data_IF_459429195094
#
_entry.id   IF_459429195094
#
_cell.length_a   1.000
_cell.length_b   1.000
_cell.length_c   1.000
_cell.angle_alpha   90.00
_cell.angle_beta   90.00
_cell.angle_gamma   90.00
#
_symmetry.space_group_name_H-M   'P 1'
#
loop_
_entity.id
_entity.type
_entity.pdbx_description
1 polymer ?
#
# COMPACT_ATOMS: atom_id res chain seq x y z
N UNK A 1 8.04 29.89 19.25
CA UNK A 1 8.20 29.12 17.99
C UNK A 1 7.49 28.96 16.69
N UNK A 2 6.52 29.15 16.01
CA UNK A 2 5.55 28.63 15.14
C UNK A 2 6.23 27.61 14.09
N UNK A 3 5.55 26.59 14.59
CA UNK A 3 6.42 25.12 13.44
C UNK A 3 5.87 26.03 11.93
N UNK A 4 6.55 25.47 11.06
CA UNK A 4 6.90 25.60 9.98
C UNK A 4 5.58 25.17 9.25
N UNK A 5 4.60 25.81 8.95
CA UNK A 5 3.49 25.13 8.19
C UNK A 5 3.33 24.40 6.83
N UNK A 6 3.68 23.69 6.53
CA UNK A 6 3.69 22.81 5.44
C UNK A 6 1.89 22.58 5.19
N UNK A 7 1.94 22.91 3.78
CA UNK A 7 0.45 23.19 3.24
C UNK A 7 0.59 22.19 2.15
N UNK A 8 -0.89 21.22 2.18
CA UNK A 8 -0.73 20.37 1.23
C UNK A 8 -1.49 20.49 -0.13
N UNK A 9 -1.09 20.94 -0.60
CA UNK A 9 -1.90 21.67 -1.88
C UNK A 9 -2.72 20.21 -2.88
N UNK A 10 -3.91 20.25 -2.94
CA UNK A 10 -4.54 19.60 -3.71
C UNK A 10 -5.03 19.60 -4.97
N UNK A 11 -4.35 18.85 -5.76
CA UNK A 11 -3.84 19.45 -7.37
C UNK A 11 -5.23 18.60 -8.17
N UNK A 12 -6.16 19.34 -8.64
CA UNK A 12 -6.77 18.99 -9.87
C UNK A 12 -6.17 17.96 -11.03
N UNK A 13 -7.19 16.70 -11.03
CA UNK A 13 -6.71 15.84 -11.88
C UNK A 13 -5.96 16.40 -13.37
N UNK A 14 -6.33 17.66 -13.63
CA UNK A 14 -6.02 18.28 -15.40
C UNK A 14 -4.74 19.33 -15.19
N UNK A 15 -4.32 19.46 -14.31
CA UNK A 15 -2.91 20.25 -14.03
C UNK A 15 -1.90 19.49 -14.06
N UNK A 16 -2.03 17.93 -13.32
CA UNK A 16 -0.93 17.22 -13.31
C UNK A 16 -0.42 16.67 -14.63
N UNK A 17 -0.88 16.85 -15.70
CA UNK A 17 -1.27 15.95 -17.03
C UNK A 17 0.11 17.01 -17.92
N UNK A 18 0.02 18.34 -17.69
CA UNK A 18 0.94 18.97 -18.40
C UNK A 18 2.08 19.50 -17.69
N UNK A 19 2.72 19.22 -16.64
CA UNK A 19 4.11 19.30 -16.34
C UNK A 19 4.71 17.95 -16.67
N UNK A 20 3.97 16.76 -16.89
CA UNK A 20 5.09 15.91 -16.79
C UNK A 20 5.32 15.69 -18.67
N UNK A 21 5.00 16.54 -19.89
CA UNK A 21 5.32 17.03 -20.90
C UNK A 21 6.48 17.43 -21.08
N UNK A 22 7.05 18.45 -20.60
CA UNK A 22 7.77 19.47 -20.75
C UNK A 22 9.41 19.27 -19.63
N UNK A 23 9.30 17.39 -19.04
CA UNK A 23 10.71 17.30 -18.92
C UNK A 23 10.92 16.31 -19.18
N UNK A 24 12.44 15.51 -19.64
CA UNK A 24 13.11 14.91 -20.37
C UNK A 24 13.32 13.46 -19.55
N UNK A 25 12.84 12.11 -19.41
CA UNK A 25 13.03 11.12 -19.21
C UNK A 25 14.74 11.06 -18.50
N UNK A 26 14.19 10.31 -17.43
CA UNK A 26 15.78 10.03 -16.47
C UNK A 26 16.75 11.18 -16.92
N UNK A 27 16.86 12.20 -15.17
CA UNK A 27 17.91 11.64 -14.43
C UNK A 27 17.70 12.03 -13.30
N UNK A 28 17.86 11.33 -12.24
CA UNK A 28 17.40 10.84 -10.90
C UNK A 28 18.23 11.62 -10.14
N UNK A 29 17.76 12.99 -9.87
CA UNK A 29 18.49 14.07 -9.31
C UNK A 29 17.62 13.64 -8.03
N UNK A 30 18.57 13.74 -6.79
CA UNK A 30 18.08 13.47 -5.57
C UNK A 30 18.37 14.93 -4.53
N UNK A 31 18.31 15.81 -4.57
CA UNK A 31 18.20 17.14 -3.99
C UNK A 31 17.68 16.82 -2.53
N UNK A 32 18.52 17.59 -1.47
CA UNK A 32 18.07 17.52 -0.26
C UNK A 32 17.83 19.30 -0.19
N UNK A 33 16.91 19.46 0.62
CA UNK A 33 16.19 21.07 1.45
C UNK A 33 16.39 20.90 2.74
N UNK A 34 17.03 21.37 3.16
CA UNK A 34 17.16 22.12 4.24
C UNK A 34 16.06 23.16 4.76
N UNK A 35 15.58 23.40 5.84
CA UNK A 35 14.62 23.91 6.48
C UNK A 35 15.22 24.43 8.06
N UNK A 36 14.54 25.74 8.11
CA UNK A 36 14.92 26.90 9.28
C UNK A 36 14.61 25.45 10.75
N UNK A 37 13.70 24.99 10.90
CA UNK A 37 13.47 23.77 12.13
C UNK A 37 14.61 22.74 11.98
N UNK A 38 15.44 23.08 11.58
CA UNK A 38 16.55 22.02 11.75
C UNK A 38 16.46 20.36 10.81
N UNK A 39 15.32 20.76 10.07
CA UNK A 39 14.90 19.36 9.26
C UNK A 39 15.22 19.38 7.86
N UNK A 40 15.52 18.29 7.43
CA UNK A 40 16.12 18.22 6.05
C UNK A 40 15.40 17.28 5.44
N UNK A 41 15.00 17.32 4.27
CA UNK A 41 14.05 16.45 3.00
C UNK A 41 14.94 16.29 1.94
N UNK A 42 15.45 15.02 2.00
CA UNK A 42 16.72 14.14 1.01
C UNK A 42 15.52 13.84 0.13
N UNK A 43 16.62 13.29 -1.09
CA UNK A 43 15.90 12.47 -1.88
C UNK A 43 14.55 13.11 -2.78
N UNK A 44 14.65 14.17 -2.86
CA UNK A 44 13.36 14.85 -3.55
C UNK A 44 13.68 15.41 -4.87
N UNK A 45 12.75 15.80 -5.71
CA UNK A 45 13.14 16.92 -6.80
C UNK A 45 12.67 18.22 -5.89
N UNK A 46 13.34 19.25 -6.12
CA UNK A 46 13.07 20.50 -5.81
C UNK A 46 12.74 21.21 -6.54
N UNK A 47 11.68 22.40 -6.86
CA UNK A 47 11.75 23.09 -7.40
C UNK A 47 10.76 24.50 -7.04
N UNK A 48 11.20 25.55 -7.74
CA UNK A 48 10.16 26.86 -7.24
C UNK A 48 9.15 27.11 -7.92
N UNK A 49 8.28 27.70 -7.74
CA UNK A 49 6.61 28.26 -8.50
C UNK A 49 6.18 29.20 -7.38
N UNK A 50 5.60 30.22 -7.60
CA UNK A 50 5.25 30.88 -7.12
C UNK A 50 5.82 31.53 -6.01
N UNK A 51 6.83 31.43 -5.54
CA UNK A 51 6.95 31.92 -4.45
C UNK A 51 7.42 30.75 -3.66
N UNK A 52 7.20 29.58 -3.92
CA UNK A 52 7.29 28.59 -2.72
C UNK A 52 8.28 27.59 -3.36
N UNK A 53 8.54 26.89 -2.70
CA UNK A 53 9.55 25.96 -2.74
C UNK A 53 8.56 24.43 -2.70
N UNK A 54 8.42 23.93 -3.96
CA UNK A 54 7.68 22.39 -3.93
C UNK A 54 8.52 21.77 -4.15
N UNK A 55 7.72 20.45 -3.65
CA UNK A 55 8.98 18.89 -4.02
C UNK A 55 7.59 17.99 -4.05
N UNK A 56 7.74 16.79 -4.52
CA UNK A 56 7.46 15.78 -4.69
C UNK A 56 7.71 14.82 -3.31
N UNK A 57 6.68 14.88 -1.95
CA UNK A 57 6.46 13.83 -1.08
C UNK A 57 5.17 12.75 -0.85
N UNK A 58 5.51 11.80 -0.48
CA UNK A 58 4.25 11.10 -0.40
C UNK A 58 3.43 10.88 -1.07
N UNK A 59 3.17 10.66 -2.11
CA UNK A 59 2.56 10.97 -3.12
C UNK A 59 1.85 11.98 -3.60
N UNK A 60 2.13 13.38 -3.25
CA UNK A 60 1.65 14.94 -3.00
C UNK A 60 2.72 15.78 -3.18
N UNK A 61 2.20 16.92 -3.82
CA UNK A 61 2.89 17.90 -4.04
C UNK A 61 3.16 19.24 -2.68
N UNK A 62 4.06 19.12 -1.87
CA UNK A 62 4.33 19.37 -0.61
C UNK A 62 5.26 21.21 -1.04
N UNK A 63 4.53 22.12 -0.75
CA UNK A 63 4.99 23.31 -0.50
C UNK A 63 5.32 23.64 0.80
N UNK A 64 6.49 24.46 0.83
CA UNK A 64 6.93 25.63 1.93
C UNK A 64 7.27 26.74 1.79
N UNK A 65 6.85 27.07 2.28
CA UNK A 65 7.49 28.72 2.15
C UNK A 65 8.84 28.98 1.94
N UNK A 66 9.58 29.93 1.02
CA UNK A 66 10.53 30.34 0.51
C UNK A 66 11.70 30.78 1.98
N UNK A 67 10.77 31.49 3.05
CA UNK A 67 11.46 31.58 4.20
C UNK A 67 11.88 30.76 5.47
N UNK A 68 11.12 29.45 4.66
CA UNK A 68 11.57 28.38 5.74
C UNK A 68 12.31 27.58 5.42
N UNK A 69 12.95 27.94 3.73
CA UNK A 69 13.92 27.18 3.47
C UNK A 69 15.35 27.49 3.42
N UNK A 70 16.38 26.87 3.87
CA UNK A 70 17.60 27.43 4.36
C UNK A 70 18.63 27.61 2.68
N UNK A 71 18.55 26.02 2.52
CA UNK A 71 19.15 25.96 1.08
C UNK A 71 18.78 24.60 0.39
N UNK A 72 18.95 24.28 -0.59
CA UNK A 72 18.70 23.21 -1.40
C UNK A 72 19.79 22.67 -2.14
N UNK A 73 20.60 21.50 -1.69
CA UNK A 73 21.60 21.02 -2.42
C UNK A 73 21.12 20.27 -3.54
N UNK A 74 21.70 20.47 -4.69
CA UNK A 74 21.49 19.32 -5.56
C UNK A 74 21.85 18.51 -6.20
N UNK A 75 21.58 16.98 -5.55
CA UNK A 75 22.53 16.18 -6.02
C UNK A 75 22.69 15.68 -7.33
N UNK A 76 24.40 15.50 -7.51
CA UNK A 76 25.01 14.98 -8.83
C UNK A 76 25.77 13.23 -8.47
N UNK A 77 25.23 12.60 -8.92
CA UNK A 77 25.20 11.65 -8.83
C UNK A 77 27.17 10.79 -9.45
N UNK A 78 27.57 10.15 -8.71
CA UNK A 78 28.65 9.54 -8.61
C UNK A 78 28.40 8.05 -9.16
N UNK A 79 28.81 7.86 -10.69
CA UNK A 79 28.36 6.68 -11.12
C UNK A 79 29.23 5.43 -10.39
N UNK A 80 28.37 4.74 -9.56
CA UNK A 80 28.84 3.32 -8.99
C UNK A 80 28.70 2.13 -9.95
N UNK A 81 29.50 1.57 -10.36
CA UNK A 81 29.67 0.59 -11.37
C UNK A 81 29.59 -0.75 -9.92
N UNK A 82 28.63 -1.22 -10.20
CA UNK A 82 27.90 -2.41 -10.13
C UNK A 82 26.41 -2.75 -9.23
N UNK A 83 25.36 -3.03 -9.85
CA UNK A 83 23.87 -3.15 -8.99
C UNK A 83 23.50 -4.65 -8.63
N UNK A 84 23.84 -4.53 -6.96
CA UNK A 84 22.72 -5.79 -6.04
C UNK A 84 21.53 -5.48 -7.32
N UNK A 85 20.94 -6.35 -7.68
CA UNK A 85 19.57 -6.29 -7.84
C UNK A 85 18.73 -6.84 -6.73
N UNK A 86 17.71 -5.92 -6.63
CA UNK A 86 16.28 -6.21 -6.00
C UNK A 86 15.66 -4.90 -5.21
N UNK A 87 14.36 -4.66 -5.64
CA UNK A 87 13.81 -3.39 -5.38
C UNK A 87 13.32 -2.59 -5.92
N UNK A 88 12.51 -2.05 -7.12
CA UNK A 88 12.02 -1.12 -7.37
C UNK A 88 10.49 -0.71 -7.38
N UNK A 89 10.39 0.22 -6.23
CA UNK A 89 8.74 0.35 -5.71
C UNK A 89 8.05 0.64 -4.45
N UNK A 90 8.93 2.08 -4.26
CA UNK A 90 8.23 3.12 -3.16
C UNK A 90 8.32 3.08 -1.87
N UNK A 91 8.93 3.01 -1.36
CA UNK A 91 8.86 3.29 0.56
C UNK A 91 8.72 5.01 0.58
N UNK A 92 7.62 5.32 1.23
CA UNK A 92 7.84 6.43 1.88
C UNK A 92 8.70 6.77 2.66
N UNK A 93 9.19 8.34 2.52
CA UNK A 93 10.33 9.36 3.65
C UNK A 93 11.12 8.24 4.13
N UNK A 94 12.16 8.70 4.13
CA UNK A 94 13.42 8.77 5.08
C UNK A 94 13.84 7.76 5.99
N UNK A 95 14.52 6.62 5.63
CA UNK A 95 15.51 5.68 5.43
C UNK A 95 15.28 4.79 6.95
N UNK A 96 14.24 5.07 7.18
CA UNK A 96 13.78 3.19 7.43
C UNK A 96 12.19 2.96 7.49
N UNK A 97 11.83 1.87 7.40
CA UNK A 97 10.13 1.17 7.35
C UNK A 97 9.89 1.35 8.68
N UNK A 98 8.84 2.50 7.97
CA UNK A 98 7.51 2.31 9.79
C UNK A 98 7.21 1.56 9.56
N UNK A 99 7.31 0.99 10.87
CA UNK A 99 6.76 -0.52 10.92
C UNK A 99 5.77 0.40 12.49
N UNK A 100 4.52 -0.77 11.65
CA UNK A 100 3.31 -0.65 12.35
C UNK A 100 2.63 -2.16 13.11
N UNK A 101 2.83 -1.89 14.22
CA UNK A 101 2.15 -2.69 15.25
C UNK A 101 1.07 -3.49 14.96
N UNK A 102 1.32 -4.80 14.64
CA UNK A 102 -0.18 -5.19 14.37
C UNK A 102 -1.22 -5.67 15.32
N UNK A 103 -2.52 -5.07 15.88
CA UNK A 103 -3.92 -5.23 17.07
C UNK A 103 -4.57 -6.17 16.71
N UNK A 104 -5.32 -6.47 15.79
CA UNK A 104 -5.88 -7.36 15.45
C UNK A 104 -5.74 -7.92 14.48
N UNK A 105 -5.99 -9.17 13.73
CA UNK A 105 -6.48 -9.81 12.67
C UNK A 105 -8.27 -10.04 12.27
N UNK A 106 -9.01 -9.47 11.63
CA UNK A 106 -10.06 -9.24 11.49
C UNK A 106 -10.50 -10.98 10.67
N UNK A 107 -9.55 -10.72 9.40
CA UNK A 107 -10.06 -12.49 8.64
C UNK A 107 -9.15 -12.17 7.75
N UNK A 108 -8.63 -13.05 6.47
CA UNK A 108 -7.74 -13.50 5.37
C UNK A 108 -7.37 -12.19 4.78
N UNK A 109 -7.84 -11.25 4.82
CA UNK A 109 -6.85 -9.81 3.91
C UNK A 109 -7.10 -8.77 4.65
N UNK A 110 -7.43 -8.41 6.02
CA UNK A 110 -7.86 -7.54 6.83
C UNK A 110 -7.69 -7.48 8.10
N UNK A 111 -7.05 -6.56 8.63
CA UNK A 111 -6.60 -5.68 9.96
C UNK A 111 -6.19 -4.95 10.83
N UNK A 112 -6.17 -4.53 12.05
CA UNK A 112 -5.84 -3.50 12.62
C UNK A 112 -4.66 -3.05 12.81
N UNK A 113 -3.10 -1.90 12.45
CA UNK A 113 -2.39 -1.44 12.89
C UNK A 113 -2.26 -0.28 13.78
N UNK A 114 -1.21 -0.26 14.15
CA UNK A 114 -0.97 0.80 15.07
C UNK A 114 0.40 1.34 14.80
N UNK A 115 0.30 3.25 14.37
CA UNK A 115 1.86 3.71 14.51
C UNK A 115 1.50 4.80 15.66
N UNK A 116 2.66 5.31 16.39
CA UNK A 116 2.20 6.46 17.15
C UNK A 116 1.29 6.57 18.43
N UNK A 117 0.22 5.46 18.92
CA UNK A 117 -1.14 4.90 19.07
C UNK A 117 -1.80 5.84 18.04
N UNK A 118 -1.84 5.99 16.84
CA UNK A 118 -2.83 5.60 15.92
C UNK A 118 -3.12 4.58 15.28
N UNK A 119 -4.28 3.78 15.40
CA UNK A 119 -4.84 2.68 14.64
C UNK A 119 -5.38 3.34 13.45
N UNK A 120 -5.09 2.08 12.39
CA UNK A 120 -5.56 2.40 10.97
C UNK A 120 -6.01 0.87 10.54
N UNK A 121 -7.14 0.98 10.06
CA UNK A 121 -7.49 -0.33 8.86
C UNK A 121 -7.07 -0.99 7.98
N UNK A 122 -6.11 -1.91 7.85
CA UNK A 122 -5.10 -2.26 6.39
C UNK A 122 -6.58 -3.54 5.98
N UNK A 123 -6.63 -3.44 4.62
CA UNK A 123 -7.14 -4.08 3.87
C UNK A 123 -5.61 -4.26 2.76
N UNK A 124 -5.23 -5.71 2.84
CA UNK A 124 -3.76 -6.29 1.83
C UNK A 124 -5.01 -5.92 0.76
N UNK A 125 -4.37 -5.33 -0.38
CA UNK A 125 -4.20 -5.42 -1.67
C UNK A 125 -3.88 -6.57 -2.37
N UNK A 126 -5.05 -6.88 -3.95
CA UNK A 126 -4.71 -8.05 -4.64
C UNK A 126 -4.99 -9.07 -4.31
N UNK A 127 -5.55 -9.42 -3.06
CA UNK A 127 -6.44 -10.14 -2.59
C UNK A 127 -8.04 -10.11 -2.27
N UNK A 128 -8.20 -11.44 -2.61
CA UNK A 128 -9.88 -11.55 -1.63
C UNK A 128 -9.47 -12.61 -0.71
N UNK A 129 -9.65 -13.00 0.59
CA UNK A 129 -9.82 -13.90 0.94
C UNK A 129 -11.14 -14.62 1.34
N UNK A 130 -12.09 -15.67 1.52
CA UNK A 130 -12.76 -16.48 2.26
C UNK A 130 -13.49 -15.75 3.62
N UNK A 131 -14.93 -15.75 3.21
CA UNK A 131 -15.86 -14.82 4.73
C UNK A 131 -15.46 -15.77 6.28
N UNK A 132 -15.09 -14.97 6.79
CA UNK A 132 -15.10 -16.18 8.02
C UNK A 132 -16.90 -16.18 8.84
N UNK A 133 -17.18 -15.74 8.33
CA UNK A 133 -18.78 -15.40 8.70
C UNK A 133 -18.75 -14.56 9.78
N UNK A 134 -19.83 -13.37 9.98
CA UNK A 134 -20.29 -12.43 11.30
C UNK A 134 -21.33 -13.26 11.96
N UNK A 135 -22.02 -12.42 13.14
CA UNK A 135 -23.01 -13.07 13.87
C UNK A 135 -24.01 -13.41 13.32
N UNK A 136 -24.59 -13.23 12.19
CA UNK A 136 -25.76 -13.70 11.50
C UNK A 136 -25.58 -14.08 9.81
N UNK A 137 -24.21 -14.52 9.42
CA UNK A 137 -23.90 -15.11 8.57
C UNK A 137 -23.13 -15.65 8.17
N UNK A 138 -23.15 -17.15 7.32
CA UNK A 138 -22.63 -18.14 6.96
C UNK A 138 -21.22 -17.50 6.54
N UNK A 139 -20.34 -18.30 7.05
CA UNK A 139 -18.84 -18.41 6.47
C UNK A 139 -18.63 -18.96 5.36
N UNK A 140 -17.52 -18.89 4.87
CA UNK A 140 -16.89 -19.55 3.72
C UNK A 140 -16.12 -20.72 4.03
N UNK A 141 -16.27 -22.17 3.42
CA UNK A 141 -14.41 -23.21 3.39
C UNK A 141 -13.66 -21.77 2.95
N UNK A 142 -12.59 -22.36 3.97
CA UNK A 142 -11.13 -21.62 4.55
C UNK A 142 -11.27 -20.38 5.17
N UNK A 143 -12.65 -19.91 5.41
CA UNK A 143 -12.33 -18.57 5.51
C UNK A 143 -11.57 -18.24 6.95
N UNK A 144 -11.82 -19.38 8.17
CA UNK A 144 -11.01 -19.48 9.49
C UNK A 144 -9.77 -19.71 9.80
N UNK A 145 -9.44 -20.73 8.40
CA UNK A 145 -8.30 -20.99 8.01
C UNK A 145 -7.17 -19.73 7.19
N UNK A 146 -8.01 -19.18 6.96
CA UNK A 146 -7.26 -17.92 6.01
C UNK A 146 -7.08 -16.82 7.22
N UNK A 147 -7.93 -16.35 7.59
CA UNK A 147 -7.85 -15.66 9.14
C UNK A 147 -6.92 -15.67 9.94
N UNK A 148 -6.53 -17.05 10.54
CA UNK A 148 -5.58 -18.19 11.17
C UNK A 148 -4.29 -18.08 10.55
N UNK A 149 -4.26 -18.10 9.22
CA UNK A 149 -2.98 -17.88 9.03
C UNK A 149 -2.43 -16.80 8.86
N UNK A 150 -2.98 -15.94 8.01
CA UNK A 150 -2.53 -14.23 8.05
C UNK A 150 -1.92 -14.05 9.68
N UNK A 151 -2.61 -14.12 10.53
CA UNK A 151 -2.75 -13.98 12.23
C UNK A 151 -0.92 -14.86 12.68
N UNK A 152 -1.09 -16.18 11.98
CA UNK A 152 0.02 -16.56 12.37
C UNK A 152 1.27 -15.84 11.76
N UNK A 153 1.01 -15.66 10.30
CA UNK A 153 2.37 -15.05 9.74
C UNK A 153 2.59 -13.23 10.73
N UNK A 154 1.93 -12.67 11.13
CA UNK A 154 1.95 -11.10 11.91
C UNK A 154 2.02 -11.53 13.05
N UNK A 155 1.68 -12.22 13.74
CA UNK A 155 1.25 -11.87 15.22
C UNK A 155 2.72 -12.09 15.90
N UNK A 156 2.88 -10.56 16.87
CA UNK A 156 3.99 -10.62 17.79
C UNK A 156 5.11 -9.95 17.04
N UNK A 157 4.46 -9.54 15.25
CA UNK A 157 5.25 -8.46 14.44
C UNK A 157 5.14 -7.33 14.11
N UNK A 158 6.30 -6.56 13.74
CA UNK A 158 5.85 -5.25 12.78
C UNK A 158 5.44 -5.49 11.55
N UNK A 159 4.92 -4.74 10.84
CA UNK A 159 4.96 -4.99 9.44
C UNK A 159 5.29 -3.69 8.88
N UNK A 160 5.53 -3.66 7.65
CA UNK A 160 5.60 -2.65 6.43
C UNK A 160 4.65 -2.15 5.90
N UNK A 161 4.10 -1.15 5.53
CA UNK A 161 2.97 -1.01 4.77
C UNK A 161 3.07 0.08 3.56
N UNK A 162 3.18 -0.82 2.12
CA UNK A 162 3.20 0.46 1.06
C UNK A 162 1.72 0.81 0.52
N UNK A 163 1.11 2.04 1.10
CA UNK A 163 -0.26 3.04 0.82
C UNK A 163 -0.35 2.77 -0.59
N UNK A 164 -1.78 2.75 -1.18
CA UNK A 164 -2.58 2.85 -2.50
C UNK A 164 -3.72 3.57 -2.23
N UNK A 165 -3.85 4.58 -0.90
CA UNK A 165 -5.12 5.00 -0.86
C UNK A 165 -6.30 4.24 -0.18
N UNK A 166 -7.53 5.07 0.09
CA UNK A 166 -8.36 4.50 1.44
C UNK A 166 -9.33 3.72 0.70
N UNK A 167 -10.34 2.82 1.11
CA UNK A 167 -11.13 2.16 0.32
C UNK A 167 -12.49 3.27 1.18
N UNK A 168 -13.93 2.92 1.01
CA UNK A 168 -14.92 3.00 1.10
C UNK A 168 -15.39 3.05 2.64
N UNK A 169 -14.57 2.08 3.02
CA UNK A 169 -14.60 1.85 4.82
C UNK A 169 -13.65 2.53 5.21
N UNK A 170 -13.50 3.19 5.07
CA UNK A 170 -11.57 4.18 5.32
C UNK A 170 -10.64 3.54 5.63
N UNK A 171 -10.38 2.41 5.09
CA UNK A 171 -9.19 0.98 5.75
C UNK A 171 -8.23 1.19 4.32
N UNK A 172 -7.36 2.01 4.73
CA UNK A 172 -5.83 1.60 3.54
C UNK A 172 -5.51 0.72 3.30
N UNK A 173 -5.27 0.52 1.82
CA UNK A 173 -5.21 0.19 0.59
C UNK A 173 -3.64 -0.51 0.66
N UNK A 174 -3.08 -1.58 0.92
CA UNK A 174 -1.65 -1.53 0.72
C UNK A 174 -1.13 -3.05 0.60
N UNK A 175 0.02 -3.02 0.06
CA UNK A 175 0.67 -4.37 0.44
C UNK A 175 1.78 -4.05 1.44
N UNK A 176 1.42 -4.79 2.27
CA UNK A 176 2.28 -5.65 3.50
C UNK A 176 3.26 -6.50 3.47
N UNK A 177 4.35 -5.98 4.42
CA UNK A 177 5.40 -6.90 4.57
C UNK A 177 5.68 -7.51 6.51
N UNK A 178 6.36 -8.58 6.04
CA UNK A 178 6.80 -8.54 7.45
C UNK A 178 8.19 -9.34 7.66
N UNK A 179 9.45 -7.86 7.07
CA UNK A 179 10.83 -8.39 6.73
C UNK A 179 10.70 -8.38 5.61
N UNK A 180 11.17 -9.05 4.84
CA UNK A 180 11.38 -9.32 3.04
C UNK A 180 9.76 -10.00 2.44
N UNK A 181 9.05 -10.71 3.42
CA UNK A 181 8.12 -11.48 3.58
C UNK A 181 6.92 -10.63 2.90
N UNK A 182 6.11 -10.77 1.56
CA UNK A 182 4.83 -9.97 1.18
C UNK A 182 3.87 -11.08 1.39
N UNK A 183 2.87 -10.26 2.71
CA UNK A 183 1.76 -10.99 3.07
C UNK A 183 0.65 -11.16 2.14
N UNK A 184 0.22 -10.73 1.21
CA UNK A 184 -0.76 -10.77 0.06
C UNK A 184 -0.44 -12.25 -0.45
N UNK A 185 1.16 -12.11 -1.36
CA UNK A 185 1.82 -13.07 -2.07
C UNK A 185 1.36 -14.59 -1.33
N UNK A 186 2.06 -14.81 -0.16
CA UNK A 186 2.11 -15.83 0.58
C UNK A 186 0.60 -15.99 0.80
N UNK A 187 -0.35 -15.28 1.41
CA UNK A 187 -2.05 -16.17 1.51
C UNK A 187 -2.39 -16.56 -0.30
N UNK A 188 -2.02 -15.80 -1.53
CA UNK A 188 -2.22 -16.43 -2.88
C UNK A 188 -1.44 -18.19 -2.99
N UNK A 189 0.03 -17.93 -2.66
CA UNK A 189 0.69 -19.21 -2.48
C UNK A 189 0.04 -20.06 -1.89
N UNK A 190 -0.48 -20.08 -0.31
CA UNK A 190 -0.98 -20.90 0.36
C UNK A 190 -2.29 -21.56 -0.29
N UNK A 191 -3.28 -20.97 -1.28
CA UNK A 191 -4.36 -21.11 -1.44
C UNK A 191 -5.33 -20.31 -0.84
N UNK A 192 -5.38 -19.84 0.50
CA UNK A 192 -5.93 -18.86 1.33
C UNK A 192 -6.62 -17.70 0.96
N UNK A 193 -6.35 -17.05 -0.39
CA UNK A 193 -7.10 -16.23 -1.07
C UNK A 193 -6.79 -16.13 -2.51
N UNK A 194 -7.88 -15.99 -3.49
CA UNK A 194 -7.89 -15.39 -4.82
C UNK A 194 -7.37 -14.30 -5.35
N UNK A 195 -6.62 -13.82 -6.34
CA UNK A 195 -6.23 -12.84 -6.99
C UNK A 195 -7.36 -11.85 -6.84
N UNK A 196 -7.55 -10.61 -6.41
CA UNK A 196 -8.62 -9.99 -6.72
C UNK A 196 -8.80 -9.04 -8.35
N UNK A 197 -10.26 -9.17 -8.80
CA UNK A 197 -10.50 -8.66 -9.97
C UNK A 197 -9.84 -7.27 -10.50
N UNK A 198 -8.43 -7.73 -11.75
CA UNK A 198 -8.01 -6.60 -12.24
C UNK A 198 -8.56 -5.72 -12.30
N UNK A 199 -9.68 -4.76 -12.35
CA UNK A 199 -10.55 -3.89 -13.23
C UNK A 199 -10.45 -2.66 -12.05
N UNK A 200 -10.23 -3.14 -10.73
CA UNK A 200 -9.90 -2.08 -9.83
C UNK A 200 -8.58 -2.01 -9.04
N UNK A 201 -7.45 -2.42 -9.29
CA UNK A 201 -6.19 -2.76 -8.97
C UNK A 201 -5.59 -0.89 -8.80
N UNK A 202 -4.88 -0.45 -7.96
CA UNK A 202 -4.80 1.03 -8.46
C UNK A 202 -3.37 0.97 -9.10
N UNK A 203 -2.83 2.08 -9.82
CA UNK A 203 -2.05 2.23 -10.50
C UNK A 203 -0.79 2.03 -9.77
N UNK A 204 0.48 1.28 -10.49
CA UNK A 204 1.66 1.30 -9.74
C UNK A 204 2.00 -0.18 -8.85
N UNK A 205 0.73 -0.75 -8.84
CA UNK A 205 0.24 -2.16 -8.49
C UNK A 205 0.71 -3.10 -8.67
N UNK A 206 1.82 -4.45 -9.06
CA UNK A 206 2.45 -5.14 -9.92
C UNK A 206 1.42 -6.61 -9.11
N UNK A 207 0.57 -6.60 -10.60
CA UNK A 207 -0.75 -8.28 -9.96
C UNK A 207 0.13 -9.67 -10.67
N UNK A 208 1.45 -9.31 -11.40
CA UNK A 208 1.69 -10.22 -12.53
C UNK A 208 2.44 -11.39 -11.54
N UNK A 209 2.76 -11.55 -10.19
CA UNK A 209 4.02 -12.73 -9.59
C UNK A 209 2.42 -13.58 -8.82
N UNK A 210 1.09 -12.27 -8.17
CA UNK A 210 -0.02 -12.97 -7.71
C UNK A 210 -0.60 -13.49 -8.72
N UNK A 211 -0.94 -13.73 -9.92
CA UNK A 211 -1.37 -14.23 -10.81
C UNK A 211 -0.83 -15.83 -11.22
N UNK A 212 0.58 -15.52 -11.55
CA UNK A 212 1.54 -16.75 -11.23
C UNK A 212 1.41 -18.40 -10.37
N UNK A 213 1.74 -17.15 -8.88
CA UNK A 213 1.47 -17.83 -8.22
C UNK A 213 -0.27 -18.09 -7.44
N UNK A 214 -0.86 -17.72 -8.13
CA UNK A 214 -2.59 -18.23 -7.88
C UNK A 214 -2.69 -19.53 -8.77
N UNK A 215 -1.93 -19.31 -10.33
CA UNK A 215 -1.75 -20.51 -11.19
C UNK A 215 -1.48 -21.76 -10.84
N UNK A 216 -0.32 -21.25 -10.03
CA UNK A 216 0.33 -22.36 -9.32
C UNK A 216 -0.61 -23.32 -8.32
N UNK A 217 -1.01 -22.07 -7.23
CA UNK A 217 -2.02 -22.72 -6.23
C UNK A 217 -2.87 -23.78 -6.77
N UNK A 218 -3.42 -23.80 -7.91
CA UNK A 218 -5.06 -24.08 -8.37
C UNK A 218 -4.19 -25.05 -9.01
N UNK A 219 -3.22 -25.63 -9.99
CA UNK A 219 -1.89 -26.57 -10.45
C UNK A 219 -2.36 -27.78 -9.18
N UNK A 220 -1.79 -27.18 -7.89
CA UNK A 220 -1.65 -28.08 -6.76
C UNK A 220 -2.81 -28.12 -5.74
N UNK A 221 -3.83 -27.79 -6.03
CA UNK A 221 -5.56 -27.77 -5.13
C UNK A 221 -5.06 -27.51 -4.01
N UNK A 222 -4.27 -26.27 -3.63
CA UNK A 222 -3.99 -25.98 -2.40
C UNK A 222 -5.33 -25.08 -2.03
N UNK A 223 -5.49 -25.27 -0.56
CA UNK A 223 -6.56 -24.37 0.05
C UNK A 223 -7.51 -23.92 -0.28
N UNK A 224 -8.64 -23.10 -0.84
CA UNK A 224 -9.50 -22.68 -1.51
C UNK A 224 -9.95 -24.13 -2.96
N UNK A 225 -8.50 -23.99 -3.39
CA UNK A 225 -8.65 -24.51 -4.87
C UNK A 225 -8.53 -26.07 -4.77
N UNK A 226 -8.62 -26.71 -3.32
CA UNK A 226 -9.17 -28.22 -3.35
C UNK A 226 -10.36 -28.57 -3.36
N UNK A 227 -11.10 -27.49 -3.07
CA UNK A 227 -13.06 -27.61 -3.72
C UNK A 227 -13.60 -28.05 -4.71
N UNK A 228 -12.61 -27.67 -5.87
CA UNK A 228 -12.69 -27.57 -7.13
C UNK A 228 -14.17 -26.95 -8.14
N UNK A 229 -14.77 -26.95 -7.88
CA UNK A 229 -16.22 -26.90 -8.65
C UNK A 229 -17.39 -25.92 -7.74
N UNK A 230 -16.92 -26.94 -6.80
CA UNK A 230 -17.52 -26.24 -5.09
C UNK A 230 -17.23 -24.83 -4.76
N UNK A 231 -15.88 -24.34 -5.31
CA UNK A 231 -15.56 -23.00 -5.19
C UNK A 231 -16.20 -22.19 -5.58
N UNK A 232 -16.42 -21.28 -4.66
CA UNK A 232 -17.14 -19.81 -4.59
C UNK A 232 -16.11 -18.54 -4.01
N UNK A 233 -16.03 -17.92 -5.18
CA UNK A 233 -15.51 -16.36 -5.02
C UNK A 233 -16.12 -15.67 -3.91
N UNK A 234 -14.95 -15.19 -3.15
CA UNK A 234 -15.70 -14.36 -2.15
C UNK A 234 -16.64 -13.08 -2.57
N UNK A 235 -16.12 -12.28 -3.68
CA UNK A 235 -17.47 -11.44 -4.48
C UNK A 235 -18.79 -11.93 -4.50
N UNK A 236 -18.50 -13.15 -5.45
CA UNK A 236 -19.92 -13.66 -5.81
C UNK A 236 -20.62 -14.62 -4.44
N UNK A 237 -19.88 -15.04 -3.14
CA UNK A 237 -20.47 -14.96 -1.71
C UNK A 237 -21.52 -14.21 -1.45
N UNK A 238 -20.60 -12.64 -1.17
CA UNK A 238 -21.25 -11.61 -1.15
C UNK A 238 -22.15 -11.22 -1.41
N UNK A 239 -22.60 -11.19 -2.87
CA UNK A 239 -23.46 -11.02 -3.19
C UNK A 239 -24.68 -12.25 -3.29
N UNK A 240 -24.76 -13.48 -3.04
CA UNK A 240 -25.45 -14.09 -3.05
C UNK A 240 -25.73 -14.32 -1.40
N UNK A 241 -25.28 -13.68 -0.28
CA UNK A 241 -25.40 -13.92 1.07
C UNK A 241 -25.80 -12.23 1.44
N UNK A 242 -26.61 -11.25 0.65
CA UNK A 242 -26.40 -10.15 0.95
C UNK A 242 -28.12 -9.76 1.73
N UNK A 243 -28.36 -9.74 2.68
CA UNK A 243 -29.08 -9.53 3.44
C UNK A 243 -29.72 -8.21 2.93
N UNK A 244 -31.12 -8.27 2.12
CA UNK A 244 -32.15 -7.56 1.76
C UNK A 244 -33.04 -7.32 2.98
N UNK A 245 -32.74 -6.17 3.57
CA UNK A 245 -33.76 -5.63 4.60
C UNK A 245 -34.61 -5.28 3.78
N UNK A 246 -35.86 -5.96 3.21
CA UNK A 246 -37.08 -5.68 2.98
C UNK A 246 -37.82 -4.28 4.07
N UNK A 247 -37.32 -3.07 3.92
CA UNK A 247 -37.97 -1.91 4.48
C UNK A 247 -39.84 -2.33 4.28
N UNK A 248 -39.95 -2.03 5.66
CA UNK A 248 -41.32 -2.55 5.56
C UNK A 248 -41.91 -0.89 5.24
#
# INVERSE_FOLDING_TARGET
MNPCQAMIIRIDKYFFLLIFLLFPLFSVCADTIFLKNGNEIKNVRAWEEDGLIKCFQYGSIVAYQKKDVVRIEKGLVKKSSNPPLLWKGGYGYGDKPEFFKVIRVFDGDSFIASYKKIKIGIRIIGIDAPETGKKKGKGQPFGKEAGKYLKKMIKGKTVAIKSYGTDRYNRQLAEVFVGNVNLGFEMIKAGLAEVYNRKRLPKGFDVRQYLRAEKRAKKYHRGIWSLGDKYISPKIWRKKNRVTYKTR
#
